data_IF_451942137134
#
_entry.id   IF_451942137134
#
_cell.length_a   1.000
_cell.length_b   1.000
_cell.length_c   1.000
_cell.angle_alpha   90.00
_cell.angle_beta   90.00
_cell.angle_gamma   90.00
#
_symmetry.space_group_name_H-M   'P 1'
#
loop_
_entity.id
_entity.type
_entity.pdbx_description
1 polymer ?
#
# COMPACT_ATOMS: atom_id res chain seq x y z
N UNK A 1 47.36 27.61 21.93
CA UNK A 1 46.03 27.66 21.64
C UNK A 1 45.86 27.49 20.37
N UNK A 2 44.77 26.82 20.09
CA UNK A 2 44.59 26.05 19.21
C UNK A 2 43.19 25.78 18.97
N UNK A 3 42.56 26.50 18.16
CA UNK A 3 41.05 26.50 17.88
C UNK A 3 40.73 25.35 17.50
N UNK A 4 39.55 24.26 18.25
CA UNK A 4 38.72 23.28 17.75
C UNK A 4 37.33 24.10 16.97
N UNK A 5 37.54 24.02 15.96
CA UNK A 5 36.35 24.53 15.02
C UNK A 5 35.10 23.29 15.39
N UNK A 6 34.16 23.91 16.10
CA UNK A 6 33.25 22.91 15.59
C UNK A 6 32.40 23.16 14.40
N UNK A 7 32.29 21.71 14.30
CA UNK A 7 31.67 21.68 12.78
C UNK A 7 30.10 21.88 13.12
N UNK A 8 29.45 22.55 12.30
CA UNK A 8 27.65 22.61 13.01
C UNK A 8 27.17 21.35 11.92
N UNK A 9 25.88 21.04 12.49
CA UNK A 9 25.25 20.68 12.07
C UNK A 9 24.94 19.03 11.62
N UNK A 10 25.04 17.60 12.14
CA UNK A 10 24.49 16.65 11.96
C UNK A 10 23.53 15.61 12.11
N UNK A 11 22.55 16.39 12.48
CA UNK A 11 21.21 15.70 12.89
C UNK A 11 19.90 16.39 12.49
N UNK A 12 20.01 17.50 12.24
CA UNK A 12 18.62 18.12 11.48
C UNK A 12 18.27 18.10 10.03
N UNK A 13 18.54 17.53 9.34
CA UNK A 13 18.89 17.87 8.42
C UNK A 13 18.51 16.77 7.25
N UNK A 14 18.12 15.47 8.15
CA UNK A 14 17.47 14.17 7.15
C UNK A 14 15.96 13.95 7.41
N UNK A 15 15.48 14.02 6.43
CA UNK A 15 13.77 13.87 6.81
C UNK A 15 13.58 12.10 6.72
N UNK A 16 12.66 11.89 7.88
CA UNK A 16 12.14 10.92 8.22
C UNK A 16 10.69 10.07 7.80
N UNK A 17 10.41 9.26 7.39
CA UNK A 17 9.85 8.52 7.25
C UNK A 17 9.03 6.85 7.89
N UNK A 18 7.93 6.78 8.21
CA UNK A 18 7.70 5.26 8.62
C UNK A 18 6.41 5.07 7.53
N UNK A 19 6.48 3.30 7.89
CA UNK A 19 4.89 2.60 7.86
C UNK A 19 5.10 1.78 6.51
N UNK A 20 3.99 1.80 5.96
CA UNK A 20 3.29 0.91 4.99
C UNK A 20 4.39 0.20 3.93
N UNK A 21 4.25 -0.80 3.83
CA UNK A 21 5.58 -2.14 3.09
C UNK A 21 4.82 -1.97 1.99
N UNK A 22 3.82 -1.68 1.23
CA UNK A 22 3.33 -1.67 0.19
C UNK A 22 4.34 -0.87 -0.68
N UNK A 23 4.11 0.74 -0.72
CA UNK A 23 4.97 1.07 -1.47
C UNK A 23 6.73 1.51 -1.61
N UNK A 24 7.25 0.43 -0.39
CA UNK A 24 8.49 0.88 0.25
C UNK A 24 9.65 0.53 -0.90
N UNK A 25 9.48 -0.43 -2.26
CA UNK A 25 10.40 -0.58 -3.27
C UNK A 25 10.40 0.86 -4.05
N UNK A 26 9.27 1.54 -4.13
CA UNK A 26 9.24 2.79 -5.44
C UNK A 26 9.44 3.98 -4.11
N UNK A 27 9.41 3.98 -3.25
CA UNK A 27 9.53 4.98 -1.82
C UNK A 27 11.02 4.42 -1.37
N UNK A 28 11.97 3.61 -1.47
CA UNK A 28 13.21 3.95 -1.85
C UNK A 28 14.12 4.29 -2.88
N UNK A 29 13.56 3.89 -3.68
CA UNK A 29 13.77 4.37 -5.50
C UNK A 29 14.26 5.74 -5.83
N UNK A 30 12.80 6.23 -5.28
CA UNK A 30 12.61 7.53 -5.14
C UNK A 30 13.23 8.17 -4.22
N UNK A 31 13.82 8.44 -2.87
CA UNK A 31 14.49 8.86 -1.78
C UNK A 31 16.25 8.57 -2.33
N UNK A 32 16.43 7.50 -3.08
CA UNK A 32 17.47 7.45 -3.67
C UNK A 32 18.01 8.26 -5.24
N UNK A 33 17.09 8.87 -6.07
CA UNK A 33 16.80 9.18 -6.66
C UNK A 33 16.94 11.31 -6.39
N UNK A 34 16.32 11.34 -5.49
CA UNK A 34 15.77 12.51 -4.86
C UNK A 34 17.15 13.04 -3.95
N UNK A 35 17.59 12.47 -3.44
CA UNK A 35 18.74 12.34 -2.72
C UNK A 35 20.04 12.94 -3.57
N UNK A 36 19.92 11.96 -4.47
CA UNK A 36 20.97 12.19 -6.00
C UNK A 36 20.96 13.54 -6.75
N UNK A 37 19.64 13.66 -6.61
CA UNK A 37 19.63 15.15 -7.63
C UNK A 37 19.53 16.21 -7.12
N UNK A 38 19.08 16.08 -5.86
CA UNK A 38 18.88 17.58 -4.48
C UNK A 38 20.57 17.25 -3.49
N UNK A 39 20.25 16.59 -3.22
CA UNK A 39 21.44 16.67 -2.27
C UNK A 39 20.54 16.09 -0.69
N UNK A 40 19.03 16.30 -0.48
CA UNK A 40 18.46 15.91 0.49
C UNK A 40 18.03 14.58 0.96
N UNK A 41 18.67 14.12 1.61
CA UNK A 41 18.49 12.24 2.68
C UNK A 41 17.39 12.28 3.03
N UNK A 42 16.54 11.42 2.73
CA UNK A 42 15.38 10.40 3.20
C UNK A 42 15.91 9.28 3.93
N UNK A 43 15.72 9.46 5.48
CA UNK A 43 14.98 7.34 5.46
C UNK A 43 13.79 7.23 5.89
N UNK A 44 13.54 6.03 5.11
CA UNK A 44 12.30 5.43 5.25
C UNK A 44 12.22 4.03 6.30
N UNK A 45 11.64 4.16 7.22
CA UNK A 45 11.06 2.73 8.29
C UNK A 45 10.32 2.07 7.74
N UNK A 46 10.03 0.78 6.89
CA UNK A 46 9.08 -0.32 6.38
C UNK A 46 8.73 -0.88 7.30
N UNK A 47 7.75 -0.41 8.40
CA UNK A 47 7.46 -1.47 9.61
C UNK A 47 5.50 -1.58 9.46
N UNK A 48 4.89 -1.18 8.25
CA UNK A 48 3.68 -1.66 8.09
C UNK A 48 2.78 -0.36 8.54
N UNK A 49 1.62 -0.11 7.71
CA UNK A 49 0.74 1.10 7.75
C UNK A 49 0.47 1.14 9.25
N UNK A 50 0.17 0.24 10.04
CA UNK A 50 -0.43 0.34 11.24
C UNK A 50 1.06 0.89 12.29
N UNK A 51 2.43 0.84 12.33
CA UNK A 51 3.46 1.53 13.23
C UNK A 51 3.39 2.86 12.18
N UNK A 52 3.51 3.06 10.89
CA UNK A 52 3.49 4.26 10.05
C UNK A 52 2.54 5.49 10.68
N UNK A 53 1.54 4.82 10.97
CA UNK A 53 0.40 5.99 11.29
C UNK A 53 0.68 6.36 12.84
N UNK A 54 1.31 5.28 13.77
CA UNK A 54 1.27 5.39 15.32
C UNK A 54 2.45 6.41 15.16
N UNK A 55 3.43 6.46 14.84
CA UNK A 55 4.73 7.17 14.88
C UNK A 55 4.60 8.53 13.90
N UNK A 56 3.67 8.64 12.94
CA UNK A 56 3.34 9.92 12.78
C UNK A 56 2.42 10.57 13.54
N UNK A 57 1.31 10.10 14.59
CA UNK A 57 0.23 10.29 15.33
C UNK A 57 0.98 10.99 16.91
N UNK A 58 2.53 10.30 16.96
CA UNK A 58 3.26 10.77 18.13
C UNK A 58 4.38 12.02 17.42
N UNK A 59 4.43 12.09 16.11
CA UNK A 59 5.10 12.71 15.71
C UNK A 59 6.40 12.59 15.75
N UNK A 60 7.06 11.33 15.60
CA UNK A 60 8.15 10.33 15.87
C UNK A 60 9.18 10.60 14.37
N UNK A 61 8.00 10.88 13.51
CA UNK A 61 8.82 10.91 11.64
C UNK A 61 8.13 12.20 11.18
N UNK A 62 8.58 13.08 9.90
CA UNK A 62 8.35 13.81 9.34
C UNK A 62 6.98 13.73 8.47
N UNK A 63 6.79 12.42 8.15
CA UNK A 63 5.54 12.02 7.78
C UNK A 63 5.59 10.19 7.95
N UNK A 64 4.13 10.13 8.05
CA UNK A 64 3.67 8.41 7.83
C UNK A 64 3.39 8.25 6.80
N UNK A 65 3.47 6.75 6.57
CA UNK A 65 2.86 5.95 5.41
C UNK A 65 1.79 4.94 5.71
N UNK A 66 0.78 4.94 4.88
CA UNK A 66 -0.22 3.68 5.35
C UNK A 66 -1.25 3.87 3.93
N UNK A 67 -1.54 2.48 3.50
CA UNK A 67 -2.45 2.21 2.62
C UNK A 67 -3.61 2.49 2.70
N UNK A 68 -3.96 2.46 4.24
CA UNK A 68 -5.30 2.60 4.83
C UNK A 68 -5.30 4.22 5.67
N UNK A 69 -6.17 4.77 5.28
CA UNK A 69 -6.04 6.27 5.39
C UNK A 69 -6.47 6.08 7.29
N UNK A 70 -5.84 7.45 7.39
CA UNK A 70 -6.69 7.08 9.14
C UNK A 70 -8.12 7.45 8.85
N UNK A 71 -8.87 7.14 9.91
CA UNK A 71 -10.33 7.37 9.60
C UNK A 71 -10.53 8.56 10.60
N UNK A 72 -12.12 8.97 10.65
CA UNK A 72 -12.20 10.58 11.02
C UNK A 72 -11.98 10.47 12.69
N UNK A 73 -12.54 8.99 13.17
CA UNK A 73 -12.75 8.97 14.85
C UNK A 73 -11.58 9.00 15.07
N UNK A 74 -10.34 8.38 14.24
CA UNK A 74 -8.48 8.65 14.69
C UNK A 74 -8.05 10.02 14.28
N UNK A 75 -8.27 10.89 13.34
CA UNK A 75 -8.49 12.39 13.64
C UNK A 75 -8.76 13.44 14.31
N UNK A 76 -9.75 12.88 14.90
CA UNK A 76 -10.03 13.79 16.09
C UNK A 76 -9.18 13.86 17.09
N UNK A 77 -8.68 12.90 17.68
CA UNK A 77 -7.52 12.44 18.40
C UNK A 77 -6.45 12.89 18.52
N UNK A 78 -6.19 13.39 17.06
CA UNK A 78 -4.51 13.72 16.58
C UNK A 78 -4.36 15.32 16.81
N UNK A 79 -3.06 15.98 17.61
CA UNK A 79 -2.86 17.15 18.10
C UNK A 79 -2.48 17.58 17.36
N UNK A 80 -3.07 18.00 16.38
CA UNK A 80 -3.12 18.91 14.61
C UNK A 80 -3.75 18.27 13.54
N UNK A 81 -4.52 18.66 12.45
CA UNK A 81 -4.73 18.25 11.43
C UNK A 81 -3.71 17.49 10.49
N UNK A 82 -4.24 16.35 10.40
CA UNK A 82 -3.54 15.69 9.16
C UNK A 82 -3.75 15.64 8.15
N UNK A 83 -3.20 15.22 6.76
CA UNK A 83 -3.59 15.39 5.51
C UNK A 83 -2.70 14.15 4.98
N UNK A 84 -3.82 13.44 4.27
CA UNK A 84 -3.06 12.81 3.31
C UNK A 84 -3.26 12.60 1.95
N UNK A 85 -1.73 12.67 1.50
CA UNK A 85 -1.16 12.59 0.07
C UNK A 85 -1.03 11.42 -0.76
N UNK A 86 -2.02 11.47 -1.92
CA UNK A 86 -1.82 9.88 -2.53
C UNK A 86 -0.47 9.63 -3.37
N UNK A 87 0.21 8.83 -3.81
CA UNK A 87 1.49 8.56 -3.98
C UNK A 87 1.70 7.97 -4.98
N UNK A 88 0.93 6.78 -5.12
CA UNK A 88 0.96 5.85 -6.37
C UNK A 88 -0.34 4.85 -6.41
N UNK A 89 -1.01 4.26 -7.20
CA UNK A 89 -2.02 2.77 -6.95
C UNK A 89 -1.11 2.03 -7.19
N UNK A 90 -1.48 0.79 -6.50
CA UNK A 90 -1.12 -0.66 -6.78
C UNK A 90 -2.32 -1.58 -6.43
N UNK A 91 -1.22 -2.91 -6.91
CA UNK A 91 -2.87 -3.74 -6.68
C UNK A 91 -2.11 -4.95 -5.76
N UNK A 92 -2.91 -5.30 -4.75
CA UNK A 92 -2.76 -6.97 -3.95
C UNK A 92 -2.73 -7.93 -4.77
N UNK A 93 -2.17 -8.00 -5.49
CA UNK A 93 -2.02 -9.48 -5.77
C UNK A 93 -2.66 -10.81 -4.92
N UNK A 94 -3.14 -12.01 -5.21
CA UNK A 94 -2.91 -12.86 -5.03
C UNK A 94 -1.88 -14.11 -5.80
N UNK A 95 -1.35 -14.29 -4.72
CA UNK A 95 -0.27 -15.87 -5.29
C UNK A 95 -0.08 -17.12 -4.51
N UNK A 96 0.10 -17.78 -5.33
CA UNK A 96 0.01 -18.87 -4.91
C UNK A 96 1.53 -20.23 -5.31
N UNK A 97 1.97 -21.25 -4.24
CA UNK A 97 2.91 -21.92 -5.07
C UNK A 97 2.83 -23.62 -4.95
N UNK A 98 2.46 -23.40 -6.18
CA UNK A 98 1.71 -24.63 -7.15
C UNK A 98 3.09 -25.56 -8.33
N UNK A 99 3.05 -26.70 -8.14
CA UNK A 99 3.99 -27.03 -9.30
C UNK A 99 3.82 -26.20 -10.44
N UNK A 100 4.33 -26.03 -11.29
CA UNK A 100 4.37 -25.38 -12.70
C UNK A 100 3.90 -23.91 -12.82
N UNK A 101 3.75 -23.50 -11.87
CA UNK A 101 3.49 -21.95 -11.64
C UNK A 101 1.97 -21.77 -12.19
N UNK A 102 1.04 -22.28 -12.34
CA UNK A 102 0.00 -21.48 -12.94
C UNK A 102 -0.57 -20.40 -12.98
N UNK A 103 -0.91 -19.81 -13.94
CA UNK A 103 -1.95 -19.18 -13.71
C UNK A 103 -3.54 -19.14 -13.29
N UNK A 104 -3.96 -19.22 -12.33
CA UNK A 104 -5.23 -19.46 -11.74
C UNK A 104 -5.97 -18.33 -12.14
N UNK A 105 -7.14 -18.59 -12.01
CA UNK A 105 -8.55 -18.29 -12.03
C UNK A 105 -9.11 -18.37 -10.23
N UNK A 106 -9.80 -17.14 -9.98
CA UNK A 106 -10.41 -17.40 -8.90
C UNK A 106 -11.73 -16.51 -8.85
N UNK A 107 -12.55 -16.54 -8.69
CA UNK A 107 -13.99 -16.48 -8.33
C UNK A 107 -13.58 -15.27 -6.84
N UNK A 108 -14.33 -14.50 -6.25
CA UNK A 108 -14.60 -14.06 -4.73
C UNK A 108 -15.24 -14.86 -3.94
N UNK A 109 -16.02 -15.65 -4.37
CA UNK A 109 -16.73 -16.71 -3.81
C UNK A 109 -15.35 -18.10 -3.52
N UNK A 110 -14.84 -18.37 -3.96
CA UNK A 110 -13.65 -19.89 -3.81
C UNK A 110 -12.46 -18.86 -3.26
N UNK A 111 -12.52 -17.55 -3.44
CA UNK A 111 -11.07 -16.80 -2.98
C UNK A 111 -11.59 -16.48 -1.19
N UNK A 112 -12.89 -16.20 -0.99
CA UNK A 112 -13.53 -16.41 0.27
C UNK A 112 -13.12 -17.58 1.51
N UNK A 113 -13.25 -18.48 0.54
CA UNK A 113 -13.16 -19.94 0.97
C UNK A 113 -12.03 -20.58 0.99
N UNK A 114 -10.95 -19.79 0.36
CA UNK A 114 -9.67 -20.69 0.91
C UNK A 114 -9.13 -19.46 1.79
N UNK A 115 -9.36 -18.47 1.71
CA UNK A 115 -9.07 -17.67 3.53
C UNK A 115 -9.60 -17.81 4.58
N UNK A 116 -11.00 -18.47 4.39
CA UNK A 116 -11.70 -19.10 5.85
C UNK A 116 -11.60 -20.31 5.93
N UNK A 117 -10.51 -21.21 5.19
CA UNK A 117 -10.40 -22.70 5.44
C UNK A 117 -11.57 -23.37 5.00
N UNK A 118 -12.60 -23.14 4.16
CA UNK A 118 -13.49 -24.00 3.84
C UNK A 118 -12.99 -24.47 2.80
N UNK A 119 -12.07 -24.23 1.84
CA UNK A 119 -11.45 -24.91 0.79
C UNK A 119 -9.86 -25.41 1.18
N UNK A 120 -9.65 -26.59 2.02
CA UNK A 120 -8.59 -27.03 2.59
C UNK A 120 -7.49 -27.88 1.35
N UNK A 121 -7.81 -28.07 0.13
CA UNK A 121 -7.32 -28.96 -0.57
C UNK A 121 -7.48 -28.13 -2.34
N UNK A 122 -6.37 -28.19 -2.89
CA UNK A 122 -6.10 -27.32 -4.12
C UNK A 122 -6.94 -28.21 -5.56
N UNK A 123 -7.16 -29.46 -4.97
CA UNK A 123 -7.96 -30.40 -5.91
C UNK A 123 -9.35 -30.37 -5.05
N UNK A 124 -9.75 -29.15 -5.01
CA UNK A 124 -11.06 -28.97 -4.39
C UNK A 124 -11.97 -28.78 -5.85
N UNK A 125 -13.24 -29.34 -6.14
CA UNK A 125 -13.92 -29.36 -7.33
C UNK A 125 -14.35 -27.49 -7.84
N UNK A 126 -14.17 -27.23 -7.01
CA UNK A 126 -14.83 -25.59 -6.60
C UNK A 126 -13.88 -25.26 -7.69
N UNK A 127 -12.61 -24.93 -7.43
CA UNK A 127 -11.09 -24.41 -8.23
C UNK A 127 -10.97 -25.16 -9.13
N UNK A 128 -11.09 -26.92 -9.54
CA UNK A 128 -10.91 -27.29 -10.91
C UNK A 128 -11.95 -26.37 -11.93
N UNK A 129 -13.57 -26.75 -11.03
CA UNK A 129 -14.25 -25.59 -12.42
C UNK A 129 -14.11 -24.50 -13.07
N UNK A 130 -13.36 -23.48 -11.97
CA UNK A 130 -12.91 -22.30 -12.44
C UNK A 130 -11.82 -22.28 -12.90
N UNK A 131 -11.05 -23.59 -12.87
CA UNK A 131 -9.66 -23.66 -14.08
C UNK A 131 -9.70 -25.13 -14.72
N UNK A 132 -10.50 -24.96 -15.68
CA UNK A 132 -10.36 -26.32 -16.22
C UNK A 132 -9.48 -27.28 -17.01
N UNK A 133 -8.52 -25.98 -17.59
CA UNK A 133 -7.83 -26.24 -18.29
C UNK A 133 -6.13 -26.77 -17.78
N UNK A 134 -6.41 -26.57 -16.11
CA UNK A 134 -5.50 -26.71 -15.35
C UNK A 134 -5.36 -27.85 -14.48
N UNK A 135 -4.56 -28.69 -14.41
CA UNK A 135 -4.56 -30.20 -13.49
C UNK A 135 -3.66 -29.80 -12.15
N UNK A 136 -5.12 -29.19 -10.91
CA UNK A 136 -4.21 -28.86 -10.08
C UNK A 136 -4.34 -30.29 -8.65
N UNK A 137 -3.05 -29.68 -8.50
CA UNK A 137 -2.33 -30.82 -7.50
C UNK A 137 -2.90 -31.64 -6.14
N UNK A 138 -3.23 -32.76 -6.00
CA UNK A 138 -4.06 -32.94 -4.57
C UNK A 138 -2.85 -32.29 -3.80
N UNK A 139 -2.52 -30.92 -3.24
CA UNK A 139 -2.07 -30.74 -2.02
C UNK A 139 -3.01 -30.04 -0.95
N UNK A 140 -2.59 -29.71 -0.16
CA UNK A 140 -3.03 -28.89 0.99
C UNK A 140 -3.13 -27.32 0.85
N UNK A 141 -3.88 -26.89 1.25
CA UNK A 141 -3.98 -25.35 1.25
C UNK A 141 -3.18 -24.74 2.32
N UNK A 142 -2.47 -24.16 1.86
CA UNK A 142 -1.74 -23.41 3.44
C UNK A 142 -1.93 -21.74 3.55
N UNK A 143 -2.50 -20.95 4.07
CA UNK A 143 -3.11 -19.40 4.05
C UNK A 143 -1.60 -18.88 4.51
N UNK A 144 -1.43 -18.12 3.62
CA UNK A 144 -0.01 -17.28 4.51
C UNK A 144 -0.97 -15.50 5.09
N UNK A 145 -1.29 -15.37 5.67
CA UNK A 145 -1.22 -13.70 6.13
C UNK A 145 -0.38 -12.65 6.53
N UNK A 146 -0.75 -11.29 6.74
CA UNK A 146 0.32 -10.72 7.23
C UNK A 146 -0.08 -10.95 8.99
N UNK A 147 1.31 -10.68 9.54
CA UNK A 147 1.23 -10.61 11.27
C UNK A 147 0.92 -9.38 11.59
N UNK A 148 1.80 -8.25 11.05
CA UNK A 148 1.90 -7.00 11.50
C UNK A 148 0.45 -6.49 11.04
N UNK A 149 0.19 -4.86 11.78
CA UNK A 149 -1.17 -4.00 11.29
C UNK A 149 -0.78 -3.66 9.83
N UNK A 150 -1.29 -3.90 8.49
CA UNK A 150 -1.09 -4.04 7.27
C UNK A 150 -2.37 -3.12 6.76
N UNK A 151 -1.59 -2.23 6.27
CA UNK A 151 -2.65 -1.36 5.04
C UNK A 151 -3.04 -2.28 3.40
N UNK A 152 -1.84 -3.54 3.46
CA UNK A 152 -2.20 -4.79 2.42
C UNK A 152 -3.57 -5.77 2.62
N UNK A 153 -3.63 -5.46 3.96
CA UNK A 153 -4.29 -6.06 4.77
C UNK A 153 -5.68 -5.63 4.79
N UNK A 154 -5.51 -4.24 4.76
CA UNK A 154 -7.14 -3.32 4.72
C UNK A 154 -7.61 -3.61 3.17
N UNK A 155 -6.33 -3.21 2.41
CA UNK A 155 -7.12 -3.44 1.10
C UNK A 155 -7.68 -4.91 0.48
N UNK A 156 -6.81 -5.54 0.88
CA UNK A 156 -7.74 -7.07 0.90
C UNK A 156 -8.74 -7.64 1.58
N UNK A 157 -9.00 -7.46 2.63
CA UNK A 157 -10.11 -7.41 3.67
C UNK A 157 -11.32 -6.58 3.22
N UNK A 158 -11.27 -5.56 2.79
CA UNK A 158 -12.36 -4.24 2.01
C UNK A 158 -12.97 -4.56 1.14
N UNK A 159 -12.00 -5.49 -0.21
CA UNK A 159 -12.16 -6.28 -1.08
C UNK A 159 -13.37 -7.45 -0.84
N UNK A 160 -12.66 -8.31 0.09
CA UNK A 160 -13.14 -9.38 0.84
C UNK A 160 -14.64 -9.33 1.04
N UNK A 161 -14.64 -7.95 2.07
CA UNK A 161 -16.15 -7.21 2.72
C UNK A 161 -17.24 -7.02 2.19
N UNK A 162 -16.45 -6.53 0.92
CA UNK A 162 -17.48 -5.92 -0.02
C UNK A 162 -18.26 -7.11 -1.09
N UNK A 163 -17.34 -8.53 -1.56
CA UNK A 163 -17.84 -9.05 -2.57
C UNK A 163 -18.53 -10.00 -1.42
N UNK A 164 -18.53 -10.49 0.15
CA UNK A 164 -18.70 -11.26 1.02
C UNK A 164 -19.44 -10.48 2.42
N UNK A 165 -20.86 -11.33 2.38
CA UNK A 165 -21.85 -11.09 3.52
C UNK A 165 -20.89 -11.88 4.41
N UNK A 166 -21.01 -13.15 4.05
CA UNK A 166 -20.37 -13.86 5.12
C UNK A 166 -18.87 -13.67 6.11
N UNK A 167 -17.93 -13.38 4.84
CA UNK A 167 -16.64 -12.50 5.43
C UNK A 167 -16.71 -11.16 6.05
N UNK A 168 -17.88 -10.00 5.72
CA UNK A 168 -18.04 -9.11 6.38
C UNK A 168 -18.68 -8.96 7.90
N UNK A 169 -19.54 -10.19 8.29
CA UNK A 169 -20.40 -10.57 9.23
C UNK A 169 -19.43 -11.31 10.25
N UNK A 170 -17.99 -11.65 10.00
CA UNK A 170 -17.66 -12.69 10.61
C UNK A 170 -16.17 -12.50 10.59
N UNK A 171 -15.54 -11.84 9.66
CA UNK A 171 -14.63 -11.50 9.78
C UNK A 171 -13.74 -9.21 9.80
N UNK A 172 -14.48 -8.71 8.84
CA UNK A 172 -14.63 -8.21 8.54
C UNK A 172 -13.25 -7.43 8.13
N UNK A 173 -13.51 -5.83 7.96
CA UNK A 173 -12.25 -5.02 7.36
C UNK A 173 -11.58 -4.39 8.30
N UNK A 174 -10.16 -4.66 7.77
CA UNK A 174 -8.75 -3.44 8.93
C UNK A 174 -7.83 -3.94 8.75
N UNK A 175 -6.74 -3.04 9.68
CA UNK A 175 -5.30 -3.28 9.50
C UNK A 175 -5.04 -4.62 9.94
N UNK A 176 -5.50 -5.31 10.96
CA UNK A 176 -5.38 -6.40 11.89
C UNK A 176 -6.63 -7.22 12.34
N UNK A 177 -6.47 -8.39 11.77
CA UNK A 177 -7.86 -9.62 11.57
C UNK A 177 -7.56 -10.71 12.55
N UNK A 178 -8.70 -11.03 13.02
CA UNK A 178 -9.18 -12.49 13.38
C UNK A 178 -8.77 -13.54 12.42
N UNK A 179 -7.55 -14.25 11.59
CA UNK A 179 -7.90 -15.08 10.70
C UNK A 179 -8.47 -15.87 11.01
N UNK A 180 -9.05 -16.49 10.06
CA UNK A 180 -9.49 -17.91 10.67
C UNK A 180 -8.88 -18.94 10.66
N UNK A 181 -7.53 -19.30 9.77
CA UNK A 181 -7.10 -19.98 9.38
C UNK A 181 -5.41 -19.27 8.53
N UNK A 182 -4.51 -20.09 8.52
CA UNK A 182 -3.22 -19.74 8.02
C UNK A 182 -2.42 -19.37 8.95
N UNK A 183 -1.22 -18.79 8.62
CA UNK A 183 0.46 -18.56 9.22
C UNK A 183 0.56 -17.04 8.84
N UNK A 184 0.57 -16.36 10.01
CA UNK A 184 1.32 -14.82 9.99
C UNK A 184 2.63 -15.00 9.77
N UNK A 185 3.15 -13.60 8.48
CA UNK A 185 4.86 -13.28 7.86
C UNK A 185 4.31 -11.54 8.22
N UNK A 186 5.62 -11.17 8.53
CA UNK A 186 5.78 -9.70 8.50
C UNK A 186 6.10 -9.33 7.12
N UNK A 187 5.50 -7.93 6.88
CA UNK A 187 5.66 -7.33 5.39
C UNK A 187 5.33 -8.12 4.59
N UNK A 188 5.05 -7.26 2.66
CA UNK A 188 5.16 -7.75 1.88
C UNK A 188 6.18 -8.80 2.05
N UNK A 189 7.35 -8.83 2.48
CA UNK A 189 8.79 -9.35 2.37
C UNK A 189 7.95 -10.92 3.06
N UNK A 190 8.19 -10.73 4.08
CA UNK A 190 7.73 -11.90 5.19
C UNK A 190 6.57 -12.67 4.70
N UNK A 191 5.55 -12.45 3.56
CA UNK A 191 4.47 -13.23 2.88
C UNK A 191 5.36 -13.66 1.87
N UNK A 192 5.45 -13.06 1.06
CA UNK A 192 6.39 -13.21 -0.13
C UNK A 192 7.27 -15.00 -0.22
N UNK A 193 8.06 -14.37 1.01
CA UNK A 193 9.09 -15.17 1.22
C UNK A 193 8.45 -16.39 1.78
N UNK A 194 7.66 -16.92 2.59
CA UNK A 194 6.50 -17.55 2.93
C UNK A 194 6.16 -18.56 1.98
N UNK A 195 5.29 -17.91 1.24
CA UNK A 195 5.09 -18.58 -0.28
C UNK A 195 5.61 -19.40 -1.22
N UNK A 196 6.90 -18.15 -1.37
CA UNK A 196 7.51 -18.73 -2.44
C UNK A 196 8.46 -20.65 -1.59
N UNK A 197 8.53 -20.36 -0.20
CA UNK A 197 9.48 -21.88 0.30
C UNK A 197 7.99 -23.19 0.66
N UNK A 198 6.34 -22.50 0.81
CA UNK A 198 5.91 -23.94 1.40
C UNK A 198 5.13 -23.96 0.17
N UNK A 199 5.38 -24.95 -0.38
CA UNK A 199 4.31 -25.86 -1.22
C UNK A 199 3.14 -25.92 -0.86
N UNK A 200 1.85 -25.57 -2.01
CA UNK A 200 0.22 -25.02 -1.37
C UNK A 200 0.29 -24.02 -0.99
N UNK A 201 0.92 -22.92 -0.68
CA UNK A 201 1.09 -21.81 0.10
C UNK A 201 -0.38 -21.04 -0.87
N UNK A 202 -0.91 -19.76 -0.39
CA UNK A 202 -1.31 -18.72 -0.90
C UNK A 202 -1.55 -17.92 -0.10
N UNK A 203 -1.08 -16.83 -0.84
CA UNK A 203 -1.15 -15.23 0.16
C UNK A 203 -1.75 -14.15 -0.60
N UNK A 204 -1.46 -12.92 -0.46
CA UNK A 204 -1.51 -12.03 -0.70
C UNK A 204 -0.36 -10.69 -0.36
N UNK A 205 -0.06 -10.22 -1.54
CA UNK A 205 0.61 -8.97 -1.49
C UNK A 205 1.07 -8.26 -2.23
N UNK A 206 1.67 -6.95 -2.21
CA UNK A 206 2.21 -5.90 -3.06
C UNK A 206 2.48 -6.35 -4.52
N UNK A 207 2.02 -6.10 -5.68
CA UNK A 207 1.94 -7.14 -7.02
C UNK A 207 3.68 -7.16 -7.08
N UNK A 208 4.61 -5.90 -7.04
CA UNK A 208 5.95 -6.11 -7.30
C UNK A 208 6.89 -7.03 -6.27
N UNK A 209 6.31 -7.30 -5.42
CA UNK A 209 6.88 -8.58 -4.57
C UNK A 209 6.71 -9.94 -4.66
N UNK A 210 5.39 -10.25 -6.11
CA UNK A 210 5.46 -11.33 -6.26
C UNK A 210 6.16 -11.17 -7.49
N UNK A 211 5.93 -10.46 -8.24
CA UNK A 211 7.25 -10.47 -9.57
C UNK A 211 8.43 -10.52 -8.96
N UNK A 212 9.32 -9.90 -8.31
CA UNK A 212 10.63 -10.12 -7.43
C UNK A 212 10.76 -11.21 -7.58
N UNK A 213 9.79 -12.03 -7.13
CA UNK A 213 9.99 -13.37 -6.25
C UNK A 213 9.91 -14.59 -7.83
N UNK A 214 9.35 -14.16 -8.79
CA UNK A 214 8.99 -14.91 -9.53
C UNK A 214 7.28 -15.74 -9.49
N UNK A 215 6.77 -15.37 -8.36
CA UNK A 215 5.38 -16.01 -8.15
C UNK A 215 4.37 -15.88 -9.51
N UNK A 216 3.48 -16.75 -9.30
CA UNK A 216 2.24 -16.46 -10.28
C UNK A 216 1.36 -15.61 -9.48
N UNK A 217 0.60 -14.62 -10.43
CA UNK A 217 -0.34 -13.70 -9.91
C UNK A 217 -2.09 -14.91 -10.49
N UNK A 218 -2.62 -14.08 -9.45
CA UNK A 218 -3.89 -14.91 -9.99
C UNK A 218 -5.17 -14.01 -10.48
N UNK A 219 -5.37 -14.47 -11.77
CA UNK A 219 -6.60 -13.50 -12.26
C UNK A 219 -8.00 -13.74 -11.36
N UNK A 220 -8.42 -12.75 -10.72
CA UNK A 220 -9.33 -12.23 -10.03
C UNK A 220 -10.54 -11.72 -10.68
N UNK A 221 -11.94 -12.82 -10.45
CA UNK A 221 -13.28 -12.15 -11.22
C UNK A 221 -13.57 -10.84 -10.53
N UNK A 222 -13.42 -9.99 -11.66
CA UNK A 222 -14.02 -8.80 -10.56
C UNK A 222 -15.83 -8.47 -10.64
N UNK A 223 -16.02 -7.27 -10.63
CA UNK A 223 -17.72 -7.08 -10.31
C UNK A 223 -18.32 -6.99 -11.88
N UNK A 224 -17.84 -6.84 -12.92
CA UNK A 224 -18.29 -7.49 -14.08
C UNK A 224 -17.62 -8.30 -14.70
N UNK A 225 -17.34 -9.60 -13.60
CA UNK A 225 -17.41 -10.52 -14.55
C UNK A 225 -16.28 -11.41 -15.17
N UNK A 226 -15.39 -10.55 -15.20
CA UNK A 226 -14.26 -10.70 -16.05
C UNK A 226 -12.97 -11.17 -15.29
N UNK A 227 -12.52 -12.21 -15.44
CA UNK A 227 -10.94 -12.54 -14.69
C UNK A 227 -9.65 -11.72 -14.68
N UNK A 228 -9.16 -10.70 -14.18
CA UNK A 228 -8.65 -10.05 -14.36
C UNK A 228 -6.83 -10.37 -13.49
N UNK A 229 -5.72 -9.99 -14.00
CA UNK A 229 -4.65 -9.62 -13.41
C UNK A 229 -4.13 -8.91 -13.14
N UNK A 230 -3.26 -8.57 -12.19
CA UNK A 230 -2.90 -7.12 -11.55
C UNK A 230 -1.85 -6.44 -12.58
N UNK A 231 -1.91 -6.09 -13.53
CA UNK A 231 -1.23 -5.20 -14.50
C UNK A 231 -1.27 -4.13 -15.07
N UNK A 232 -0.19 -3.08 -14.86
CA UNK A 232 -0.73 -1.34 -14.66
C UNK A 232 -1.63 -1.00 -15.81
N UNK A 233 -2.25 -1.64 -16.59
CA UNK A 233 -3.14 -1.41 -17.38
C UNK A 233 -4.79 -1.31 -16.21
N UNK A 234 -4.79 -3.02 -15.95
CA UNK A 234 -5.70 -2.99 -15.48
C UNK A 234 -5.92 -2.43 -13.42
N UNK A 235 -4.86 -1.91 -13.57
CA UNK A 235 -4.41 -1.43 -11.93
C UNK A 235 -4.84 0.64 -12.40
N UNK A 236 -4.29 0.74 -12.91
CA UNK A 236 -4.99 2.31 -13.78
C UNK A 236 -6.24 2.17 -14.11
N UNK A 237 -7.12 1.31 -14.62
CA UNK A 237 -8.40 1.26 -14.79
C UNK A 237 -9.26 1.12 -13.82
N UNK A 238 -8.58 0.28 -12.52
CA UNK A 238 -9.73 0.19 -11.51
C UNK A 238 -9.27 1.76 -11.01
N UNK A 239 -8.71 2.59 -11.29
CA UNK A 239 -7.91 3.87 -10.36
C UNK A 239 -8.88 4.98 -11.14
N UNK A 240 -9.76 5.06 -11.94
CA UNK A 240 -10.56 5.98 -12.75
C UNK A 240 -11.90 6.33 -12.05
N UNK A 241 -11.85 6.81 -11.43
CA UNK A 241 -13.55 7.47 -9.92
C UNK A 241 -12.68 8.95 -10.07
N UNK A 242 -14.05 9.15 -9.60
CA UNK A 242 -13.95 10.40 -8.64
C UNK A 242 -13.09 10.64 -7.39
N UNK A 243 -12.39 11.33 -7.03
CA UNK A 243 -11.17 11.83 -6.11
C UNK A 243 -11.94 12.71 -5.17
N UNK A 244 -12.10 12.59 -3.97
CA UNK A 244 -12.52 13.85 -2.52
C UNK A 244 -11.24 14.40 -2.66
N UNK A 245 -11.42 16.00 -2.26
CA UNK A 245 -11.12 16.67 -2.07
C UNK A 245 -9.80 16.34 -1.14
N UNK A 246 -9.99 15.76 0.45
CA UNK A 246 -9.18 15.21 1.42
C UNK A 246 -8.67 13.74 0.52
N UNK A 247 -8.84 13.45 -0.87
CA UNK A 247 -8.19 12.15 -1.12
C UNK A 247 -8.50 11.31 -0.74
N UNK A 248 -9.39 10.73 0.50
CA UNK A 248 -8.98 9.62 0.80
C UNK A 248 -10.51 8.82 0.34
N UNK A 249 -9.89 7.78 -0.33
CA UNK A 249 -10.96 6.85 -1.10
C UNK A 249 -10.27 5.66 -1.33
N UNK A 250 -11.27 4.20 -1.16
CA UNK A 250 -11.15 3.03 -1.47
C UNK A 250 -10.81 2.92 -2.66
N UNK A 251 -10.22 1.84 -3.39
CA UNK A 251 -10.25 1.43 -4.73
C UNK A 251 -10.77 -0.26 -5.15
N UNK A 252 -11.61 -0.94 -3.69
CA UNK A 252 -11.65 -2.04 -3.76
C UNK A 252 -12.90 -2.54 -4.63
N UNK A 253 -12.78 -3.54 -5.51
CA UNK A 253 -13.83 -3.82 -5.93
C UNK A 253 -14.93 -2.81 -6.94
N UNK A 254 -13.92 -1.72 -7.71
CA UNK A 254 -14.45 -0.78 -8.76
C UNK A 254 -15.64 -1.09 -9.60
N UNK A 255 -15.95 -0.71 -10.49
CA UNK A 255 -17.27 -0.76 -11.59
C UNK A 255 -16.36 -0.50 -12.95
N UNK A 256 -15.26 -0.81 -12.59
CA UNK A 256 -14.07 -0.32 -13.88
C UNK A 256 -14.28 -2.25 -14.65
N UNK A 257 -14.89 -2.21 -15.68
CA UNK A 257 -14.72 -3.27 -16.40
C UNK A 257 -13.68 -4.25 -16.66
N UNK A 258 -12.76 -3.66 -16.93
CA UNK A 258 -10.97 -3.95 -16.83
C UNK A 258 -10.69 -4.23 -15.79
N UNK A 259 -10.89 -3.16 -14.45
CA UNK A 259 -10.26 -2.93 -13.65
C UNK A 259 -9.81 -4.11 -12.50
N UNK A 260 -8.61 -4.61 -11.93
CA UNK A 260 -7.96 -5.20 -11.15
C UNK A 260 -9.04 -5.51 -9.84
N UNK A 261 -10.16 -5.96 -8.86
CA UNK A 261 -10.88 -5.48 -7.87
C UNK A 261 -9.86 -5.62 -6.97
N UNK A 262 -9.00 -5.81 -6.44
CA UNK A 262 -7.98 -5.61 -5.47
C UNK A 262 -7.25 -4.97 -5.27
N UNK A 263 -7.21 -3.76 -5.98
CA UNK A 263 -6.36 -2.27 -6.25
C UNK A 263 -6.75 -1.37 -5.47
N UNK A 264 -5.61 -0.39 -4.99
CA UNK A 264 -5.97 0.29 -3.65
C UNK A 264 -4.60 1.92 -4.18
N UNK A 265 -5.00 3.05 -3.53
CA UNK A 265 -3.87 4.03 -3.09
C UNK A 265 -3.48 3.66 -2.02
N UNK A 266 -1.95 4.20 -1.96
CA UNK A 266 -1.27 4.70 -0.78
C UNK A 266 -0.90 5.95 -0.34
N UNK A 267 -1.06 6.21 0.59
CA UNK A 267 -0.82 7.81 1.20
C UNK A 267 0.16 8.08 1.63
N UNK A 268 1.13 8.81 1.52
CA UNK A 268 1.81 9.80 2.83
C UNK A 268 0.66 11.04 3.77
N UNK A 269 1.15 10.33 4.94
CA UNK A 269 0.66 11.23 6.21
C UNK A 269 1.37 12.26 6.46
N UNK A 270 1.18 13.89 6.49
CA UNK A 270 1.61 14.96 7.55
C UNK A 270 0.65 15.47 8.28
N UNK A 271 1.22 16.39 8.76
CA UNK A 271 0.58 17.54 9.70
C UNK A 271 0.67 18.52 8.86
N UNK A 272 -0.36 19.45 8.61
CA UNK A 272 -0.82 20.48 8.24
C UNK A 272 -0.25 21.79 8.32
N UNK A 273 0.14 22.08 9.72
CA UNK A 273 1.11 22.56 10.72
C UNK A 273 2.19 22.17 10.41
N UNK A 274 3.36 22.95 10.11
CA UNK A 274 4.25 22.22 10.64
C UNK A 274 5.63 22.83 11.37
N UNK A 275 4.72 23.71 12.02
CA UNK A 275 5.91 24.66 13.43
C UNK A 275 5.61 23.76 14.48
N UNK A 276 5.43 22.18 14.51
CA UNK A 276 5.13 21.82 15.30
C UNK A 276 6.80 20.56 15.80
N UNK A 277 6.60 20.32 17.17
CA UNK A 277 8.32 19.88 18.11
C UNK A 277 9.53 20.55 17.50
N UNK A 278 9.48 22.25 17.62
CA UNK A 278 10.48 23.16 17.43
C UNK A 278 10.97 22.57 16.39
N UNK A 279 10.21 22.33 14.83
CA UNK A 279 10.73 21.71 13.58
C UNK A 279 11.20 23.24 13.00
N UNK A 280 12.34 23.37 12.28
CA UNK A 280 12.49 24.96 11.49
C UNK A 280 11.77 24.58 10.44
N UNK A 281 11.41 26.19 9.60
CA UNK A 281 10.84 26.21 8.50
C UNK A 281 11.58 25.85 7.47
N UNK A 282 13.17 25.78 7.33
CA UNK A 282 13.90 25.08 6.20
C UNK A 282 13.49 23.50 6.31
N UNK A 283 12.94 22.92 7.29
CA UNK A 283 13.05 21.46 7.32
C UNK A 283 11.40 21.14 6.84
N UNK A 284 10.36 22.00 6.96
CA UNK A 284 9.46 22.37 6.95
C UNK A 284 8.68 22.43 5.10
N UNK A 285 10.17 23.37 4.38
CA UNK A 285 10.15 23.71 3.08
C UNK A 285 10.71 22.45 2.54
N UNK A 286 11.60 21.74 3.22
CA UNK A 286 12.19 19.90 2.53
C UNK A 286 11.26 19.04 2.79
N UNK A 287 10.37 19.12 3.73
CA UNK A 287 9.60 17.95 3.61
C UNK A 287 8.18 18.48 2.22
N UNK A 288 7.84 19.70 2.18
CA UNK A 288 6.88 20.40 1.15
C UNK A 288 7.64 19.57 -0.86
N UNK A 289 8.99 20.10 -0.57
CA UNK A 289 9.44 19.86 -1.89
C UNK A 289 9.73 18.79 -2.22
N UNK A 290 10.15 17.79 -1.26
CA UNK A 290 9.84 16.39 -1.22
C UNK A 290 8.22 15.84 -1.56
N UNK A 291 7.58 16.54 -0.94
CA UNK A 291 5.92 16.02 -1.37
C UNK A 291 6.34 16.09 -2.98
N UNK A 292 5.80 16.95 -2.73
CA UNK A 292 5.74 17.66 -4.66
C UNK A 292 6.18 17.03 -5.35
N UNK A 293 7.66 16.73 -5.62
CA UNK A 293 8.35 15.95 -6.04
C UNK A 293 7.69 14.50 -6.04
N UNK A 294 7.69 13.99 -5.12
CA UNK A 294 7.03 12.93 -5.53
C UNK A 294 5.78 12.74 -6.41
N UNK A 295 4.68 13.36 -6.20
CA UNK A 295 3.47 13.39 -7.04
C UNK A 295 3.58 14.17 -8.20
N UNK A 296 4.82 14.54 -9.13
CA UNK A 296 5.38 14.95 -10.21
C UNK A 296 6.67 14.57 -10.63
N UNK A 297 7.96 14.63 -10.46
CA UNK A 297 9.09 14.08 -10.87
C UNK A 297 9.18 12.55 -10.72
N UNK A 298 8.99 12.40 -9.71
CA UNK A 298 8.96 10.82 -8.94
C UNK A 298 7.61 10.06 -9.96
N UNK A 299 6.84 10.48 -10.14
CA UNK A 299 5.69 9.40 -11.19
C UNK A 299 6.80 8.87 -12.41
N UNK A 300 6.97 9.19 -12.95
CA UNK A 300 8.22 8.87 -13.94
C UNK A 300 8.77 7.62 -13.63
N UNK A 301 8.87 6.97 -11.86
CA UNK A 301 9.81 5.57 -11.64
C UNK A 301 8.73 4.88 -11.74
N UNK A 302 7.32 5.40 -11.27
CA UNK A 302 6.27 4.33 -11.05
C UNK A 302 6.27 2.94 -11.92
N UNK A 303 5.90 3.17 -13.30
CA UNK A 303 5.70 2.24 -13.82
C UNK A 303 7.37 0.69 -14.01
N UNK A 304 8.35 1.70 -14.08
CA UNK A 304 9.67 0.96 -13.74
C UNK A 304 9.30 0.01 -12.40
N UNK A 305 8.55 0.13 -11.34
CA UNK A 305 8.68 -0.47 -10.09
C UNK A 305 7.33 -1.42 -10.19
N UNK A 306 6.22 -1.23 -11.51
CA UNK A 306 4.97 -2.05 -11.12
C UNK A 306 4.03 -1.18 -10.43
N UNK A 307 4.03 0.21 -10.26
CA UNK A 307 2.94 1.23 -9.68
C UNK A 307 2.49 1.66 -10.92
N UNK A 308 0.93 1.43 -10.87
CA UNK A 308 0.50 2.65 -11.60
C UNK A 308 0.87 4.40 -11.24
N UNK A 309 0.77 5.40 -12.18
CA UNK A 309 0.82 6.11 -11.55
C UNK A 309 -0.14 6.98 -11.46
N UNK A 310 -0.61 8.34 -10.71
CA UNK A 310 -1.58 8.67 -9.81
C UNK A 310 -2.52 9.28 -11.29
N UNK A 311 -3.57 9.01 -11.09
CA UNK A 311 -4.66 9.84 -12.36
C UNK A 311 -4.51 11.01 -12.58
N UNK A 312 -4.63 11.68 -13.18
CA UNK A 312 -4.36 13.51 -13.41
C UNK A 312 -5.90 13.89 -12.05
N UNK A 313 -7.00 13.55 -11.78
CA UNK A 313 -7.51 13.87 -11.43
C UNK A 313 -6.88 14.05 -9.44
N UNK A 314 -6.25 12.70 -9.48
CA UNK A 314 -5.71 12.31 -8.23
C UNK A 314 -4.25 13.54 -7.97
N UNK A 315 -3.66 13.97 -8.81
CA UNK A 315 -2.51 14.68 -8.87
C UNK A 315 -3.16 16.02 -8.20
N UNK A 316 -4.14 16.54 -9.02
CA UNK A 316 -5.12 17.88 -8.74
C UNK A 316 -5.05 17.59 -7.35
N UNK A 317 -5.96 16.95 -7.10
CA UNK A 317 -5.76 17.07 -5.63
C UNK A 317 -5.43 17.21 -4.37
N UNK A 318 -3.92 16.01 -5.22
CA UNK A 318 -2.98 16.07 -4.54
C UNK A 318 -2.22 17.29 -4.51
N UNK A 319 -2.05 18.06 -5.46
CA UNK A 319 -1.39 19.59 -5.79
C UNK A 319 -2.30 20.49 -4.67
N UNK A 320 -3.85 20.40 -4.53
CA UNK A 320 -4.71 21.26 -3.55
C UNK A 320 -4.33 21.01 -1.87
N UNK A 321 -4.13 19.88 -1.27
CA UNK A 321 -4.09 18.92 0.07
C UNK A 321 -2.24 19.72 0.34
N UNK A 322 -1.33 19.67 -0.63
CA UNK A 322 0.29 20.35 -0.94
C UNK A 322 0.20 21.82 -0.21
N UNK A 323 -0.41 22.49 -1.17
CA UNK A 323 -0.83 23.83 -1.33
C UNK A 323 -1.70 24.43 0.55
N UNK A 324 -2.25 23.24 0.91
CA UNK A 324 -3.14 23.88 2.09
C UNK A 324 -1.90 23.94 3.59
N UNK A 325 -0.25 22.95 3.12
CA UNK A 325 0.83 23.23 4.14
C UNK A 325 0.97 24.40 4.56
N UNK A 326 0.95 24.76 6.08
CA UNK A 326 1.54 25.79 6.79
C UNK A 326 2.80 25.92 7.82
N UNK A 327 3.39 26.45 7.87
CA UNK A 327 4.46 27.35 9.12
C UNK A 327 3.68 28.04 9.32
N UNK A 328 3.51 27.78 10.81
CA UNK A 328 3.18 29.29 11.90
C UNK A 328 1.97 29.85 10.98
N UNK A 329 0.91 29.41 10.40
CA UNK A 329 0.08 29.83 9.70
C UNK A 329 -0.13 30.24 8.43
N UNK A 330 1.07 30.17 8.18
CA UNK A 330 1.73 30.99 6.69
C UNK A 330 1.69 29.99 5.76
N UNK A 331 1.52 29.39 4.61
CA UNK A 331 1.09 28.64 3.16
C UNK A 331 3.40 28.82 3.63
N UNK A 332 3.59 27.21 2.54
CA UNK A 332 5.07 26.93 2.54
C UNK A 332 5.30 26.87 0.97
N UNK A 333 4.31 26.41 0.47
CA UNK A 333 4.22 26.41 -1.01
C UNK A 333 3.36 27.26 -1.85
N UNK A 334 4.18 28.19 -2.71
CA UNK A 334 3.39 29.07 -3.87
C UNK A 334 2.00 28.50 -4.01
N UNK A 335 1.12 29.73 -4.34
CA UNK A 335 -0.29 29.26 -4.92
C UNK A 335 -0.06 28.38 -6.53
#
# INVERSE_FOLDING_TARGET
MLFLGSLPGRGNDILTGAGATFPAPLYMAWFERYCRDTGQRVIYDSVGSGAGTQKILKREVDFGASDAFIGDDDLAFAPGKLLHLPTCVGAVAITCNLPGNPTLRLSPETLVDLFKGKIQRWSDPRLARENPDIKLPDLGVVVVHRADASGTTFIFSDYLTRVSNQWRNTVGRGKTLRWPVGMGADGNPGVADMVQRIPGAIGYMETMYATARNLPTVAVRNLAGQYVTPTLASVSAAAQIEVPDDTRVYLANTSAATGYPITGFTWVIFYREQAYGQRSPDRAQRLANLLWWMIHDGQADTQGLHYAPLPPEAVAKAEAVLRSIRYNGKPILGE
#
